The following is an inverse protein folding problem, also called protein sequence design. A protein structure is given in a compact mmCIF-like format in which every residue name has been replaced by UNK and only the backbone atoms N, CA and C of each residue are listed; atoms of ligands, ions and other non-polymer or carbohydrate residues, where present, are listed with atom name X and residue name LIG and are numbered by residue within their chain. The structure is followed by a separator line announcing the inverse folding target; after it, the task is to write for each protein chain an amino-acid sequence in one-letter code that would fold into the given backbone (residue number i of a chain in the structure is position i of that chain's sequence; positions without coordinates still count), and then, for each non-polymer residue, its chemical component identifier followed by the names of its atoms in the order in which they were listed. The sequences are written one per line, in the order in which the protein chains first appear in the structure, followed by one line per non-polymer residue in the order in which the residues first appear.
data_IF_729374257878
#
_entry.id   IF_729374257878
#
_cell.length_a   1.000
_cell.length_b   1.000
_cell.length_c   1.000
_cell.angle_alpha   90.00
_cell.angle_beta   90.00
_cell.angle_gamma   90.00
#
_symmetry.space_group_name_H-M   'P 1'
#
loop_
_entity.id
_entity.type
_entity.pdbx_description
1 polymer ?
#
# COMPACT_ATOMS: atom_id res chain seq x y z
N UNK A 1 14.71 -1.82 -14.74
CA UNK A 1 13.94 -1.00 -15.44
C UNK A 1 13.69 -0.02 -14.90
N UNK A 2 12.99 1.27 -15.32
CA UNK A 2 12.22 2.07 -14.87
C UNK A 2 11.27 2.96 -15.86
N UNK A 3 10.47 3.15 -15.94
CA UNK A 3 9.16 3.85 -16.39
C UNK A 3 7.44 3.33 -16.07
N UNK A 4 6.78 3.65 -16.60
CA UNK A 4 5.47 3.26 -16.92
C UNK A 4 5.13 1.81 -16.61
N UNK A 5 4.57 1.19 -15.77
CA UNK A 5 4.41 -0.27 -15.11
C UNK A 5 3.06 -0.24 -15.92
N UNK A 6 2.15 0.55 -16.19
CA UNK A 6 0.60 0.40 -16.77
C UNK A 6 1.05 0.05 -18.34
N UNK A 7 2.49 0.50 -19.28
CA UNK A 7 2.45 0.70 -20.23
C UNK A 7 2.85 -1.21 -20.92
N UNK A 8 2.23 -1.22 -21.84
CA UNK A 8 2.69 -2.58 -22.50
C UNK A 8 4.05 -2.87 -23.10
N UNK A 9 4.62 -2.05 -23.33
CA UNK A 9 6.45 -1.34 -23.11
C UNK A 9 7.51 -1.88 -22.33
N UNK A 10 6.58 -1.19 -20.99
CA UNK A 10 7.23 -2.03 -19.91
C UNK A 10 6.91 -3.41 -19.76
N UNK A 11 5.96 -3.84 -19.62
CA UNK A 11 5.80 -5.27 -19.94
C UNK A 11 6.24 -6.24 -20.23
N UNK A 12 6.74 -5.73 -21.95
CA UNK A 12 7.22 -6.32 -22.84
C UNK A 12 9.03 -6.14 -22.23
N UNK A 13 9.35 -4.81 -22.02
CA UNK A 13 11.08 -5.25 -21.32
C UNK A 13 11.10 -5.77 -20.62
N UNK A 14 10.20 -6.21 -19.38
CA UNK A 14 10.13 -6.73 -17.93
C UNK A 14 10.42 -8.38 -18.90
N UNK A 15 9.77 -8.82 -19.80
CA UNK A 15 9.40 -9.97 -20.39
C UNK A 15 10.73 -10.17 -20.81
N UNK A 16 11.74 -9.39 -21.28
CA UNK A 16 12.46 -9.77 -22.46
C UNK A 16 13.76 -9.33 -21.46
N UNK A 17 13.76 -8.76 -20.23
CA UNK A 17 14.67 -8.69 -18.85
C UNK A 17 14.82 -10.37 -18.13
N UNK A 18 13.58 -10.55 -18.26
CA UNK A 18 13.09 -12.60 -17.21
C UNK A 18 13.78 -13.35 -18.40
N UNK A 19 13.51 -13.34 -19.43
CA UNK A 19 14.07 -14.47 -20.41
C UNK A 19 15.59 -14.35 -20.42
N UNK A 20 16.14 -13.04 -20.51
CA UNK A 20 17.78 -13.05 -20.94
C UNK A 20 18.42 -13.36 -20.07
N UNK A 21 17.59 -13.29 -18.48
CA UNK A 21 18.74 -13.61 -17.51
C UNK A 21 18.20 -14.29 -16.46
N UNK A 22 17.25 -14.67 -16.07
CA UNK A 22 16.08 -15.64 -15.03
C UNK A 22 15.72 -16.77 -15.98
N UNK A 23 15.19 -16.68 -17.00
CA UNK A 23 14.47 -17.87 -17.58
C UNK A 23 12.85 -17.82 -17.08
N UNK A 24 12.80 -17.64 -16.02
CA UNK A 24 11.13 -17.91 -15.47
C UNK A 24 11.36 -17.15 -13.84
N UNK A 25 10.10 -16.45 -13.15
CA UNK A 25 10.24 -16.46 -11.60
C UNK A 25 9.08 -17.13 -11.46
N UNK A 26 9.15 -17.10 -10.32
CA UNK A 26 8.49 -17.53 -8.83
C UNK A 26 7.36 -17.05 -7.97
N UNK A 27 7.90 -15.66 -7.62
CA UNK A 27 7.25 -14.40 -7.62
C UNK A 27 7.11 -13.13 -7.80
N UNK A 28 5.87 -12.95 -7.94
CA UNK A 28 5.58 -11.18 -8.48
C UNK A 28 4.84 -10.49 -7.51
N UNK A 29 4.76 -9.58 -7.58
CA UNK A 29 4.61 -8.45 -6.04
C UNK A 29 4.02 -7.27 -7.14
N UNK A 30 3.02 -7.58 -6.47
CA UNK A 30 2.31 -5.98 -7.03
C UNK A 30 1.73 -5.00 -6.24
N UNK A 31 2.69 -3.97 -5.81
CA UNK A 31 3.17 -3.05 -5.09
C UNK A 31 2.80 -1.34 -5.88
N UNK A 32 1.97 -1.29 -6.83
CA UNK A 32 1.82 -0.44 -7.55
C UNK A 32 1.07 1.07 -6.34
N UNK A 33 1.29 2.02 -6.50
CA UNK A 33 0.98 3.17 -5.55
C UNK A 33 1.05 4.29 -6.49
N UNK A 34 -0.15 4.67 -7.66
CA UNK A 34 -0.49 5.79 -8.69
C UNK A 34 -1.51 6.59 -8.42
N UNK A 35 -1.15 8.00 -8.48
CA UNK A 35 -2.66 9.22 -8.50
C UNK A 35 -3.57 8.52 -9.72
N UNK A 36 -2.55 7.95 -10.73
CA UNK A 36 -3.11 7.92 -12.59
C UNK A 36 -2.69 6.82 -12.66
N UNK A 37 -3.43 6.33 -13.91
CA UNK A 37 -3.10 5.21 -15.09
C UNK A 37 -3.61 6.02 -16.73
N UNK A 38 -2.41 5.57 -17.45
CA UNK A 38 -2.83 5.46 -18.76
C UNK A 38 -3.07 4.21 -19.59
N UNK A 39 -4.15 4.09 -19.67
CA UNK A 39 -4.91 2.61 -20.34
C UNK A 39 -3.84 2.22 -22.12
N UNK A 40 -3.28 1.07 -21.88
CA UNK A 40 -2.04 1.28 -22.65
C UNK A 40 -2.74 0.68 -24.30
N UNK A 41 -4.50 0.37 -23.93
CA UNK A 41 -4.94 -0.26 -25.18
C UNK A 41 -5.81 1.29 -25.69
N UNK A 42 -6.21 2.07 -24.89
CA UNK A 42 -7.05 3.25 -25.55
C UNK A 42 -6.43 4.76 -25.63
N UNK A 43 -5.66 4.87 -24.86
CA UNK A 43 -4.70 6.05 -24.40
C UNK A 43 -5.42 7.11 -23.32
N UNK A 44 -7.00 6.52 -22.88
CA UNK A 44 -7.13 7.28 -21.55
C UNK A 44 -6.61 7.32 -20.67
N UNK A 45 -7.02 8.14 -19.84
CA UNK A 45 -6.16 8.68 -18.92
C UNK A 45 -7.21 8.66 -17.50
N UNK A 46 -6.90 7.76 -16.62
CA UNK A 46 -7.57 7.73 -15.19
C UNK A 46 -6.62 8.64 -14.21
N UNK A 47 -7.56 9.24 -13.52
CA UNK A 47 -6.74 9.65 -11.95
C UNK A 47 -7.68 8.70 -11.08
N UNK A 48 -7.31 8.41 -10.16
CA UNK A 48 -7.69 8.38 -8.78
C UNK A 48 -7.95 9.28 -7.41
N UNK A 49 -8.94 9.41 -7.18
CA UNK A 49 -9.64 10.23 -5.77
C UNK A 49 -9.42 9.39 -4.37
N UNK A 50 -9.42 9.98 -3.35
CA UNK A 50 -9.67 9.83 -2.04
C UNK A 50 -10.95 10.23 -1.63
N UNK A 51 -11.95 9.75 -1.60
CA UNK A 51 -13.72 10.32 -1.41
C UNK A 51 -14.06 9.42 -0.94
N UNK A 52 -15.13 9.62 0.32
CA UNK A 52 -16.14 9.00 0.78
C UNK A 52 -16.91 8.51 -0.63
N UNK A 53 -17.87 8.14 -0.54
CA UNK A 53 -19.05 7.57 -1.03
C UNK A 53 -20.23 7.95 -0.50
N UNK A 54 -21.43 8.74 -1.03
CA UNK A 54 -22.78 8.59 -0.82
C UNK A 54 -22.83 9.99 -0.06
N UNK A 55 -21.81 10.22 1.14
CA UNK A 55 -22.02 11.88 1.87
C UNK A 55 -20.93 12.37 2.50
N UNK A 56 -20.59 13.22 2.94
CA UNK A 56 -19.53 14.02 3.20
C UNK A 56 -18.78 13.20 4.40
N UNK A 57 -17.55 13.40 4.97
CA UNK A 57 -17.20 13.22 5.53
C UNK A 57 -16.06 14.29 6.58
N UNK A 58 -16.43 14.53 7.74
CA UNK A 58 -15.45 15.69 8.86
C UNK A 58 -14.77 14.23 9.89
N UNK A 59 -13.54 14.65 10.07
CA UNK A 59 -12.97 13.70 11.13
C UNK A 59 -11.88 14.91 11.01
N UNK A 60 -11.49 14.40 12.30
CA UNK A 60 -9.32 15.01 13.24
C UNK A 60 -8.87 14.67 11.93
N UNK A 61 -7.86 15.75 11.86
CA UNK A 61 -6.52 15.45 10.96
C UNK A 61 -5.42 16.11 11.57
N UNK A 62 -3.91 15.94 11.43
CA UNK A 62 -3.29 16.24 11.56
C UNK A 62 -2.48 16.97 10.53
N UNK A 63 -1.90 18.71 10.86
CA UNK A 63 -0.84 19.24 9.84
C UNK A 63 0.23 18.92 10.21
N UNK A 64 0.77 17.79 9.40
CA UNK A 64 1.96 17.16 9.81
C UNK A 64 3.61 18.51 9.73
N UNK A 65 3.11 19.37 9.21
CA UNK A 65 4.23 20.75 9.17
C UNK A 65 4.29 21.15 10.51
N UNK A 66 3.37 21.63 11.16
CA UNK A 66 3.14 22.32 12.37
C UNK A 66 2.72 21.18 13.67
N UNK A 67 2.10 20.31 13.55
CA UNK A 67 1.49 19.26 14.65
C UNK A 67 0.11 19.93 15.25
N UNK A 68 -0.81 20.13 14.08
CA UNK A 68 -1.97 21.14 14.97
C UNK A 68 -2.92 19.73 14.67
N UNK A 69 -3.66 19.42 15.13
CA UNK A 69 -4.52 18.86 15.17
C UNK A 69 -5.72 19.53 14.83
N UNK A 70 -6.31 19.60 13.72
CA UNK A 70 -7.29 19.99 13.21
C UNK A 70 -8.60 19.49 12.70
N UNK A 71 -9.65 19.89 12.25
CA UNK A 71 -10.67 18.96 11.66
C UNK A 71 -10.55 19.06 9.71
N UNK A 72 -10.95 17.89 9.25
CA UNK A 72 -10.91 18.12 7.87
C UNK A 72 -12.63 17.73 6.75
N UNK A 73 -13.11 18.32 6.24
CA UNK A 73 -13.97 18.01 5.59
C UNK A 73 -13.69 17.43 3.88
N UNK A 74 -14.25 15.94 3.66
CA UNK A 74 -13.85 15.84 2.23
C UNK A 74 -15.45 15.69 1.99
N UNK A 75 -15.77 15.99 0.72
CA UNK A 75 -16.43 15.78 0.17
C UNK A 75 -16.84 14.48 -0.66
N UNK A 76 -18.24 13.94 -1.43
CA UNK A 76 -18.71 12.78 -1.72
C UNK A 76 -17.87 12.31 -2.92
N UNK A 77 -17.82 11.11 -3.39
CA UNK A 77 -17.03 11.25 -5.01
C UNK A 77 -18.20 11.49 -5.95
N UNK A 78 -18.41 12.00 -6.76
CA UNK A 78 -18.97 12.44 -8.34
C UNK A 78 -18.43 12.16 -9.37
N UNK A 79 -19.73 12.05 -10.04
CA UNK A 79 -19.47 11.81 -11.54
C UNK A 79 -19.25 10.11 -11.76
N UNK A 80 -17.50 10.08 -12.12
CA UNK A 80 -17.31 9.36 -12.79
C UNK A 80 -15.66 8.86 -11.74
N UNK A 81 -15.80 9.67 -10.84
CA UNK A 81 -14.70 9.22 -9.40
C UNK A 81 -14.49 7.58 -9.26
N UNK A 82 -15.63 6.98 -8.79
CA UNK A 82 -15.59 5.60 -8.12
C UNK A 82 -15.04 4.77 -9.83
N UNK A 83 -15.27 5.35 -11.02
CA UNK A 83 -14.74 4.15 -11.59
C UNK A 83 -13.32 4.67 -12.51
N UNK A 84 -12.87 5.64 -12.25
CA UNK A 84 -11.32 6.59 -12.93
C UNK A 84 -11.02 5.94 -11.27
N UNK A 85 -11.00 5.54 -10.14
CA UNK A 85 -10.05 5.54 -9.03
C UNK A 85 -10.18 3.47 -9.07
N UNK A 86 -11.16 2.83 -9.66
CA UNK A 86 -11.13 1.38 -9.93
C UNK A 86 -10.48 1.38 -10.87
N UNK A 87 -10.08 2.29 -12.20
CA UNK A 87 -9.47 1.68 -13.08
C UNK A 87 -7.89 1.82 -12.96
N UNK A 88 -7.87 2.81 -11.85
CA UNK A 88 -6.14 2.94 -11.24
C UNK A 88 -5.42 2.36 -10.03
N UNK A 89 -6.16 1.49 -9.13
CA UNK A 89 -6.36 1.23 -7.95
C UNK A 89 -6.10 -0.05 -8.14
N UNK A 90 -7.58 -0.42 -8.61
CA UNK A 90 -7.93 -1.91 -8.69
C UNK A 90 -7.19 -2.91 -9.47
N UNK A 91 -7.87 -4.32 -9.97
CA UNK A 91 -6.70 -5.61 -10.15
C UNK A 91 -6.69 -5.32 -11.52
N UNK A 92 -7.17 -4.56 -12.28
CA UNK A 92 -6.97 -4.72 -14.04
C UNK A 92 -6.01 -4.94 -14.45
N UNK A 93 -4.34 -4.01 -13.86
CA UNK A 93 -3.89 -4.18 -14.29
C UNK A 93 -2.70 -5.31 -14.06
N UNK A 94 -2.67 -5.44 -12.70
CA UNK A 94 -2.62 -6.95 -12.24
C UNK A 94 -2.72 -8.08 -12.95
N UNK A 95 -4.38 -7.96 -13.18
CA UNK A 95 -4.44 -9.00 -14.41
C UNK A 95 -3.76 -8.92 -15.70
N UNK A 96 -3.48 -7.29 -16.33
CA UNK A 96 -2.55 -7.84 -17.57
C UNK A 96 -1.25 -8.00 -17.65
N UNK A 97 -0.55 -7.74 -16.17
CA UNK A 97 1.20 -8.21 -16.09
C UNK A 97 0.47 -9.62 -15.69
N UNK A 98 -0.20 -10.25 -15.10
CA UNK A 98 -0.20 -11.70 -15.09
C UNK A 98 -0.28 -12.49 -16.64
N UNK A 99 -1.35 -12.48 -17.05
CA UNK A 99 -1.47 -12.51 -18.22
C UNK A 99 -0.20 -12.57 -19.52
N UNK A 100 0.15 -11.00 -19.40
CA UNK A 100 1.57 -10.79 -20.30
C UNK A 100 2.92 -11.93 -19.92
N UNK A 101 2.96 -12.15 -18.33
CA UNK A 101 4.22 -13.13 -17.90
C UNK A 101 3.47 -14.75 -18.45
N UNK A 102 2.26 -14.73 -17.94
CA UNK A 102 1.98 -16.24 -18.54
C UNK A 102 1.78 -16.43 -19.74
N UNK A 103 1.31 -15.60 -20.73
CA UNK A 103 1.58 -16.16 -22.27
C UNK A 103 3.05 -16.02 -22.87
N UNK A 104 4.49 -15.07 -22.31
CA UNK A 104 4.95 -15.11 -21.98
C UNK A 104 5.99 -16.56 -22.18
N UNK A 105 5.29 -17.41 -20.86
CA UNK A 105 5.80 -18.76 -20.71
C UNK A 105 6.94 -18.36 -19.64
N UNK A 106 6.88 -17.24 -19.02
CA UNK A 106 8.04 -16.54 -17.72
C UNK A 106 7.53 -16.85 -16.60
N UNK A 107 6.47 -17.31 -16.24
CA UNK A 107 5.93 -18.15 -15.08
C UNK A 107 6.67 -19.20 -14.58
N UNK A 108 6.61 -19.63 -13.87
CA UNK A 108 7.23 -20.89 -12.80
C UNK A 108 6.31 -21.70 -12.40
N UNK A 109 6.57 -22.94 -12.41
CA UNK A 109 5.56 -23.42 -11.36
C UNK A 109 5.33 -23.55 -10.50
N UNK A 110 4.57 -23.50 -9.55
CA UNK A 110 4.31 -22.59 -8.00
C UNK A 110 4.30 -21.82 -8.12
N UNK A 111 4.43 -20.34 -9.05
CA UNK A 111 4.57 -19.11 -8.93
C UNK A 111 3.72 -18.44 -8.24
N UNK A 112 3.70 -17.56 -7.07
CA UNK A 112 3.05 -16.90 -6.32
C UNK A 112 2.66 -15.39 -6.95
N UNK A 113 1.59 -15.16 -6.93
CA UNK A 113 1.48 -13.64 -7.21
C UNK A 113 1.03 -12.69 -6.03
N UNK A 114 1.28 -11.29 -5.21
CA UNK A 114 1.11 -10.63 -4.14
C UNK A 114 0.68 -9.25 -4.58
N UNK A 115 -0.98 -9.23 -4.26
CA UNK A 115 -0.99 -7.34 -4.41
C UNK A 115 -1.29 -6.64 -2.77
N UNK A 116 -0.61 -5.55 -2.83
CA UNK A 116 -0.90 -5.12 -1.44
C UNK A 116 -2.43 -4.55 -1.16
N UNK A 117 -2.62 -4.49 -0.10
CA UNK A 117 -4.67 -3.92 0.29
C UNK A 117 -4.19 -3.17 1.61
N UNK A 118 -4.95 -2.55 2.12
CA UNK A 118 -5.19 -2.06 3.61
C UNK A 118 -6.81 -1.96 3.91
N UNK A 119 -7.10 -2.13 4.91
CA UNK A 119 -8.34 -2.17 5.35
C UNK A 119 -8.62 -1.38 6.67
N UNK A 120 -7.85 -1.21 7.54
CA UNK A 120 -7.87 -0.63 8.34
C UNK A 120 -8.76 -0.14 9.37
N UNK A 121 -8.94 0.83 10.76
CA UNK A 121 -9.58 1.03 11.62
C UNK A 121 -11.08 1.04 10.72
N UNK A 122 -11.78 1.31 11.71
CA UNK A 122 -13.47 1.81 11.57
C UNK A 122 -13.60 3.94 11.44
N UNK A 123 -12.30 4.05 11.49
CA UNK A 123 -11.99 5.61 11.89
C UNK A 123 -11.79 6.03 10.81
N UNK A 124 -10.98 5.89 9.82
CA UNK A 124 -10.65 5.33 8.41
C UNK A 124 -11.90 4.68 7.07
N UNK A 125 -12.94 4.20 7.74
CA UNK A 125 -13.65 3.26 6.95
C UNK A 125 -14.19 4.46 5.53
N UNK A 126 -14.51 5.52 5.98
CA UNK A 126 -15.46 6.82 5.43
C UNK A 126 -14.27 6.78 4.06
N UNK A 127 -12.80 6.91 4.34
CA UNK A 127 -11.97 7.25 3.33
C UNK A 127 -11.33 5.77 2.43
N UNK A 128 -11.45 4.71 3.22
CA UNK A 128 -10.75 3.94 2.77
C UNK A 128 -11.56 2.71 2.09
N UNK A 129 -12.53 1.84 3.17
CA UNK A 129 -12.95 0.51 3.07
C UNK A 129 -14.05 0.87 2.14
N UNK A 130 -14.86 2.03 3.34
CA UNK A 130 -16.28 2.56 1.97
C UNK A 130 -16.28 3.51 1.02
N UNK A 131 -14.96 4.20 1.00
CA UNK A 131 -14.77 5.10 0.18
C UNK A 131 -14.62 4.97 -1.70
N UNK A 132 -13.84 5.40 -2.29
CA UNK A 132 -13.67 4.98 -3.92
C UNK A 132 -12.58 4.38 -3.44
N UNK A 133 -11.21 4.54 -2.78
CA UNK A 133 -10.30 3.51 -2.82
C UNK A 133 -10.74 2.13 -2.08
N UNK A 134 -11.74 2.01 -1.49
CA UNK A 134 -11.93 0.62 -1.07
C UNK A 134 -12.89 0.22 -2.53
N UNK A 135 -14.14 0.56 -3.21
CA UNK A 135 -14.25 0.22 -4.22
C UNK A 135 -12.75 -0.54 -4.97
N UNK A 136 -12.17 0.47 -5.29
CA UNK A 136 -10.93 -0.71 -5.93
C UNK A 136 -10.62 -1.58 -5.52
N UNK A 137 -9.97 -1.49 -3.90
CA UNK A 137 -9.61 -3.20 -3.83
C UNK A 137 -10.94 -3.93 -3.48
N UNK A 138 -11.98 -3.77 -3.48
CA UNK A 138 -13.28 -4.85 -4.00
C UNK A 138 -13.06 -5.25 -5.30
N UNK A 139 -12.67 -4.75 -6.14
CA UNK A 139 -11.98 -5.28 -7.69
C UNK A 139 -10.72 -6.17 -7.19
N UNK A 140 -9.13 -5.41 -6.61
CA UNK A 140 -8.44 -6.35 -6.41
C UNK A 140 -9.00 -7.57 -5.60
N UNK A 141 -9.70 -7.45 -4.83
CA UNK A 141 -10.31 -8.67 -4.73
C UNK A 141 -10.99 -9.82 -5.85
N UNK A 142 -11.77 -9.15 -6.63
CA UNK A 142 -12.06 -9.78 -7.28
C UNK A 142 -10.69 -10.54 -8.83
N UNK A 143 -10.06 -9.44 -9.00
CA UNK A 143 -8.88 -9.88 -9.65
C UNK A 143 -8.00 -10.85 -9.14
N UNK A 144 -7.79 -11.25 -8.14
CA UNK A 144 -7.15 -12.36 -7.16
C UNK A 144 -8.24 -13.63 -7.67
N UNK A 145 -9.14 -13.85 -7.71
CA UNK A 145 -10.29 -14.75 -7.49
C UNK A 145 -9.59 -15.32 -9.15
N UNK A 146 -9.50 -14.64 -10.06
CA UNK A 146 -9.67 -14.65 -11.49
C UNK A 146 -8.44 -15.42 -11.65
N UNK A 147 -7.33 -14.59 -10.91
CA UNK A 147 -6.03 -14.77 -11.25
C UNK A 147 -5.56 -16.56 -10.27
N UNK A 148 -6.66 -16.93 -9.36
CA UNK A 148 -6.24 -18.48 -8.90
C UNK A 148 -6.56 -18.90 -10.20
N UNK A 149 -7.68 -19.03 -10.84
CA UNK A 149 -8.24 -19.79 -11.83
C UNK A 149 -7.19 -19.70 -12.93
N UNK A 150 -6.25 -18.67 -13.37
CA UNK A 150 -5.69 -18.69 -14.69
C UNK A 150 -4.46 -19.09 -13.95
N UNK A 151 -3.75 -19.63 -12.99
CA UNK A 151 -2.22 -19.74 -12.53
C UNK A 151 -2.22 -20.97 -12.05
N UNK A 152 -3.66 -21.91 -12.04
CA UNK A 152 -4.18 -23.17 -11.72
C UNK A 152 -3.05 -24.42 -12.33
N UNK A 153 -3.03 -23.75 -13.54
CA UNK A 153 -2.03 -24.87 -14.61
C UNK A 153 -0.90 -24.65 -14.05
N UNK A 154 -0.12 -23.87 -13.69
CA UNK A 154 1.00 -24.00 -13.20
C UNK A 154 0.95 -24.26 -11.62
N UNK A 155 0.58 -24.87 -10.72
CA UNK A 155 0.23 -25.11 -9.57
C UNK A 155 0.33 -24.08 -8.71
N UNK A 156 0.28 -22.36 -9.25
CA UNK A 156 0.35 -21.28 -9.22
C UNK A 156 -0.62 -20.24 -8.12
N UNK A 157 -0.63 -19.58 -6.97
CA UNK A 157 -1.42 -18.87 -6.44
C UNK A 157 -1.41 -17.46 -6.11
N UNK A 158 -2.57 -16.76 -6.32
CA UNK A 158 -2.83 -15.37 -5.70
C UNK A 158 -3.33 -15.04 -4.87
N UNK A 159 -2.39 -13.75 -4.18
CA UNK A 159 -3.13 -13.40 -3.02
C UNK A 159 -2.99 -11.74 -2.94
N UNK A 160 -4.01 -11.31 -2.11
CA UNK A 160 -4.46 -10.11 -1.49
C UNK A 160 -3.58 -9.92 -0.11
N UNK A 161 -2.52 -9.26 0.23
CA UNK A 161 -2.06 -9.09 1.36
C UNK A 161 -2.69 -7.79 1.86
N UNK A 162 -3.73 -7.98 3.11
CA UNK A 162 -3.72 -7.02 4.09
C UNK A 162 -2.90 -6.36 4.53
N UNK A 163 -2.22 -5.71 4.60
CA UNK A 163 -1.40 -4.95 5.60
C UNK A 163 -1.36 -3.62 6.21
N UNK A 164 -0.40 -3.31 7.12
CA UNK A 164 -0.82 -2.30 8.43
C UNK A 164 -0.57 -1.09 8.12
N UNK A 165 -1.21 -0.27 8.40
CA UNK A 165 -0.88 1.35 8.70
C UNK A 165 0.87 1.88 8.88
N UNK A 166 1.49 2.47 7.59
CA UNK A 166 2.76 2.68 7.79
C UNK A 166 3.01 4.15 7.36
N UNK A 167 4.47 4.72 7.48
CA UNK A 167 4.31 6.26 7.03
C UNK A 167 5.38 5.68 5.88
N UNK A 168 4.63 6.29 4.14
CA UNK A 168 4.80 6.02 3.10
C UNK A 168 4.42 7.27 2.39
N UNK A 169 5.08 7.64 0.87
CA UNK A 169 4.83 8.42 0.49
C UNK A 169 3.57 8.87 0.02
N UNK A 170 2.80 7.45 -0.10
CA UNK A 170 1.34 7.57 -0.68
C UNK A 170 0.14 7.66 0.16
N UNK A 171 0.74 7.04 1.74
CA UNK A 171 -0.11 7.36 3.13
C UNK A 171 0.22 8.16 3.76
N UNK A 172 1.18 8.89 3.69
CA UNK A 172 1.30 10.72 4.41
C UNK A 172 0.08 11.43 2.95
N UNK A 173 -0.55 11.63 2.34
CA UNK A 173 -0.54 12.33 1.18
C UNK A 173 -2.34 11.99 1.62
N UNK A 174 -2.68 11.11 2.59
CA UNK A 174 -3.96 11.08 2.37
C UNK A 174 -4.69 11.66 4.16
N UNK A 175 -5.62 11.98 3.72
CA UNK A 175 -6.02 12.75 5.82
C UNK A 175 -6.83 11.82 6.49
N UNK A 176 -6.54 12.15 7.34
CA UNK A 176 -7.13 11.56 8.79
C UNK A 176 -5.66 10.57 9.27
N UNK A 177 -4.96 10.16 7.97
CA UNK A 177 -4.09 9.03 8.04
C UNK A 177 -2.64 9.42 9.20
N UNK A 178 -2.01 10.65 8.86
CA UNK A 178 -0.87 10.86 9.85
C UNK A 178 -1.41 10.91 10.91
N UNK A 179 -2.28 11.37 11.67
CA UNK A 179 -2.90 11.25 12.90
C UNK A 179 -2.97 10.18 13.74
N UNK A 180 -3.75 9.24 12.53
CA UNK A 180 -4.13 7.64 13.13
C UNK A 180 -2.83 7.05 13.38
N UNK A 181 -1.57 7.11 12.43
CA UNK A 181 -0.30 6.62 12.38
C UNK A 181 0.22 6.87 13.66
N UNK A 182 0.32 8.30 13.74
CA UNK A 182 1.00 8.16 15.34
C UNK A 182 0.30 8.03 16.66
N UNK A 183 -1.24 7.94 16.57
CA UNK A 183 -1.64 7.23 18.11
C UNK A 183 -0.90 5.92 17.71
N UNK A 184 -1.39 4.76 16.63
CA UNK A 184 -1.13 3.72 16.45
C UNK A 184 0.36 3.45 16.95
N UNK A 185 1.58 4.35 16.16
CA UNK A 185 2.98 3.54 16.81
C UNK A 185 3.61 4.24 17.71
N UNK A 186 2.92 4.80 18.75
CA UNK A 186 2.35 4.60 20.47
C UNK A 186 2.36 3.52 21.04
N UNK A 187 0.82 2.99 20.56
CA UNK A 187 0.52 1.91 21.43
C UNK A 187 1.26 0.87 20.71
N UNK A 188 1.28 1.02 20.02
CA UNK A 188 1.91 -0.75 19.01
C UNK A 188 3.49 -1.06 19.70
N UNK A 189 3.97 0.42 20.23
CA UNK A 189 5.62 0.33 20.60
C UNK A 189 5.46 0.27 22.14
N UNK A 190 4.43 0.74 22.76
CA UNK A 190 4.72 0.35 23.62
C UNK A 190 3.80 -1.39 24.12
N UNK A 191 3.60 -2.02 23.42
CA UNK A 191 3.32 -3.09 23.17
C UNK A 191 4.09 -4.05 22.70
N UNK A 192 5.49 -3.96 21.89
CA UNK A 192 6.00 -4.48 21.74
C UNK A 192 6.01 -4.78 20.04
N UNK A 193 4.63 -4.49 19.49
CA UNK A 193 4.16 -5.34 17.82
C UNK A 193 4.43 -4.12 17.02
N UNK A 194 5.17 -2.83 16.87
CA UNK A 194 5.69 -2.15 15.94
C UNK A 194 6.34 -2.52 15.00
N UNK A 195 6.11 -2.30 13.72
CA UNK A 195 6.74 -2.52 12.70
C UNK A 195 6.93 -1.30 11.63
N UNK A 196 8.04 -1.12 10.67
CA UNK A 196 8.15 -0.75 9.96
C UNK A 196 8.13 -1.67 8.64
N UNK A 197 7.95 -0.74 7.34
CA UNK A 197 7.91 -1.48 5.91
C UNK A 197 8.64 -3.18 5.93
N UNK A 198 9.92 -2.36 6.61
CA UNK A 198 11.02 -4.19 6.29
C UNK A 198 10.67 -5.48 6.92
N UNK A 199 9.69 -4.87 8.39
CA UNK A 199 9.73 -5.67 9.34
C UNK A 199 8.51 -6.58 8.98
N UNK A 200 7.85 -6.08 7.99
CA UNK A 200 5.96 -6.43 7.90
C UNK A 200 6.25 -6.99 6.51
N UNK A 201 7.70 -6.59 5.64
CA UNK A 201 7.64 -7.34 4.60
C UNK A 201 8.70 -8.93 5.16
N UNK A 202 9.46 -8.88 5.81
CA UNK A 202 9.89 -9.78 6.41
C UNK A 202 9.24 -11.13 6.63
N UNK A 203 8.01 -10.39 8.10
CA UNK A 203 6.75 -11.24 8.24
C UNK A 203 6.03 -11.99 7.40
N UNK A 204 5.74 -11.22 6.42
CA UNK A 204 4.62 -11.58 5.19
C UNK A 204 5.26 -12.32 4.37
N UNK A 205 7.15 -12.82 4.04
CA UNK A 205 7.38 -13.75 3.18
C UNK A 205 7.64 -14.99 4.21
N UNK A 206 8.05 -14.62 5.82
CA UNK A 206 8.91 -15.41 6.45
C UNK A 206 7.83 -16.75 7.12
N UNK A 207 6.53 -15.76 7.89
CA UNK A 207 5.36 -16.03 8.79
C UNK A 207 3.99 -16.79 8.02
N UNK A 208 3.88 -16.09 6.33
CA UNK A 208 2.68 -16.32 5.82
C UNK A 208 3.57 -17.02 4.87
N UNK A 209 3.79 -16.64 3.21
CA UNK A 209 3.75 -17.22 2.22
C UNK A 209 4.96 -18.25 1.57
N UNK A 210 5.80 -17.97 2.61
CA UNK A 210 6.75 -19.04 2.46
C UNK A 210 7.19 -20.32 4.13
N UNK A 211 6.28 -20.06 4.82
CA UNK A 211 5.76 -21.37 6.03
C UNK A 211 4.96 -22.23 5.97
N UNK A 212 4.54 -22.45 4.58
CA UNK A 212 3.29 -23.51 4.30
C UNK A 212 2.19 -23.43 5.06
N UNK A 213 1.71 -22.56 5.83
CA UNK A 213 0.41 -21.55 6.13
C UNK A 213 0.13 -20.72 6.06
N UNK A 214 -0.32 -19.81 4.53
CA UNK A 214 -0.35 -18.73 4.53
C UNK A 214 -1.62 -18.20 5.47
N UNK A 215 -2.16 -18.56 6.43
CA UNK A 215 -3.41 -18.13 7.38
C UNK A 215 -4.33 -17.03 6.60
N UNK A 216 -5.20 -17.75 5.47
CA UNK A 216 -5.92 -16.28 4.78
C UNK A 216 -6.97 -16.35 5.93
N UNK A 217 -7.91 -15.21 5.72
CA UNK A 217 -9.14 -14.88 5.94
C UNK A 217 -10.46 -15.26 5.49
N UNK A 218 -11.52 -15.19 5.68
CA UNK A 218 -12.67 -15.79 5.25
C UNK A 218 -13.01 -15.35 3.19
N UNK A 219 -12.16 -14.02 3.16
CA UNK A 219 -11.99 -13.60 2.20
C UNK A 219 -11.06 -14.28 1.18
N UNK A 220 -10.17 -15.07 1.83
CA UNK A 220 -9.04 -15.44 0.95
C UNK A 220 -7.59 -14.80 0.91
N UNK A 221 -7.83 -13.42 2.38
CA UNK A 221 -6.63 -12.61 1.94
C UNK A 221 -5.25 -13.09 3.20
N UNK A 222 -4.45 -12.57 2.72
CA UNK A 222 -3.12 -12.57 3.81
C UNK A 222 -3.77 -11.50 4.60
N UNK A 223 -3.65 -11.80 6.01
CA UNK A 223 -3.13 -10.36 7.10
C UNK A 223 -2.02 -10.16 7.52
N UNK A 224 -1.24 -9.11 7.95
CA UNK A 224 -0.22 -9.10 7.87
C UNK A 224 -0.64 -7.47 9.03
N UNK A 225 -1.61 -7.42 8.95
CA UNK A 225 -2.13 -5.74 9.84
C UNK A 225 -3.23 -6.29 11.11
N UNK A 226 -2.89 -7.41 11.59
CA UNK A 226 -3.30 -8.68 12.43
C UNK A 226 -2.55 -8.04 14.24
N UNK A 227 -1.62 -7.60 14.13
CA UNK A 227 -1.15 -6.93 15.18
C UNK A 227 -1.49 -5.32 15.35
N UNK A 228 -1.96 -4.83 14.13
CA UNK A 228 -2.60 -3.53 14.79
C UNK A 228 -3.94 -3.96 14.47
N UNK A 229 -4.85 -4.69 13.85
CA UNK A 229 -6.51 -5.04 14.49
C UNK A 229 -6.66 -5.69 16.01
N UNK A 230 -5.47 -5.54 16.66
CA UNK A 230 -5.56 -6.17 17.66
C UNK A 230 -6.78 -5.56 18.71
N UNK A 231 -7.64 -6.16 19.34
CA UNK A 231 -9.14 -5.50 19.82
C UNK A 231 -8.26 -4.29 20.82
N UNK A 232 -7.29 -4.94 21.88
CA UNK A 232 -6.77 -4.11 22.68
C UNK A 232 -5.84 -2.96 22.18
N UNK A 233 -5.40 -3.06 20.90
CA UNK A 233 -4.47 -1.69 20.32
C UNK A 233 -5.94 -0.59 19.94
N UNK A 234 -6.86 -1.75 19.14
CA UNK A 234 -7.54 -0.45 18.13
C UNK A 234 -8.65 0.58 19.53
N UNK A 235 -9.07 -0.50 20.39
CA UNK A 235 -9.18 0.09 21.73
C UNK A 235 -8.75 1.14 22.27
N UNK A 236 -7.49 0.95 22.56
CA UNK A 236 -6.58 2.58 23.10
C UNK A 236 -6.65 3.13 21.66
N UNK A 237 -6.45 2.86 20.89
CA UNK A 237 -5.95 4.24 19.85
C UNK A 237 -7.09 4.68 19.75
N UNK A 238 -8.56 4.09 19.50
CA UNK A 238 -9.82 4.40 19.30
C UNK A 238 -10.16 5.78 20.62
N UNK A 239 -9.44 5.26 22.25
CA UNK A 239 -9.76 5.73 22.81
C UNK A 239 -9.21 7.15 23.03
N UNK A 240 -7.57 7.10 22.37
CA UNK A 240 -7.08 8.33 21.97
C UNK A 240 -7.16 9.24 20.94
N UNK A 241 -7.56 9.12 20.47
CA UNK A 241 -8.50 9.19 18.73
C UNK A 241 -9.95 10.66 19.25
N UNK A 242 -10.70 10.10 20.38
CA UNK A 242 -11.43 10.82 21.00
C UNK A 242 -10.81 11.93 21.82
N UNK A 243 -9.42 11.79 22.55
CA UNK A 243 -9.20 12.88 23.43
C UNK A 243 -8.07 13.54 22.88
N UNK A 244 -7.42 13.33 21.66
CA UNK A 244 -6.61 13.53 20.34
C UNK A 244 -6.79 15.44 20.83
N UNK A 245 -5.50 16.38 20.56
CA UNK A 245 -5.82 17.68 20.24
C UNK A 245 -4.10 18.17 20.02
N UNK A 246 -4.50 19.16 20.23
CA UNK A 246 -2.95 20.02 19.87
C UNK A 246 -1.53 19.66 20.67
N UNK A 247 -2.70 20.02 22.13
CA UNK A 247 -1.84 20.69 23.10
C UNK A 247 -1.25 19.09 23.58
N UNK A 248 -1.94 17.93 23.56
CA UNK A 248 -1.66 16.43 23.96
C UNK A 248 -0.99 15.55 23.00
N UNK A 249 -1.08 16.20 21.75
CA UNK A 249 -0.50 15.10 20.80
C UNK A 249 1.03 14.24 21.31
N UNK A 250 1.46 14.87 22.02
CA UNK A 250 2.76 14.58 22.32
C UNK A 250 2.73 13.27 23.48
N UNK A 251 2.25 13.24 23.69
CA UNK A 251 1.65 12.64 25.23
C UNK A 251 0.75 11.31 24.54
N UNK A 252 0.06 11.50 23.42
CA UNK A 252 -0.86 10.28 23.29
C UNK A 252 -0.50 9.62 21.75
N UNK A 253 0.11 10.56 21.37
CA UNK A 253 0.74 9.72 19.62
C UNK A 253 1.93 9.57 19.89
N UNK A 254 2.96 9.08 18.57
CA UNK A 254 4.32 9.17 18.53
C UNK A 254 4.54 10.20 17.12
N UNK A 255 4.11 11.65 17.04
CA UNK A 255 4.58 12.51 16.42
C UNK A 255 5.76 12.56 15.90
N UNK A 256 7.01 12.71 16.79
CA UNK A 256 8.02 12.39 16.62
C UNK A 256 8.82 11.27 15.84
N UNK A 257 8.12 10.01 16.17
CA UNK A 257 8.47 8.93 15.30
C UNK A 257 7.57 9.06 13.58
N UNK A 258 6.72 9.52 13.99
CA UNK A 258 6.05 9.75 12.32
C UNK A 258 6.87 10.64 11.62
N UNK A 259 7.64 11.69 11.95
CA UNK A 259 8.19 12.72 11.39
C UNK A 259 9.92 12.05 11.18
N UNK A 260 10.18 11.27 12.02
CA UNK A 260 11.44 10.57 11.84
C UNK A 260 11.31 9.72 10.60
N UNK A 261 9.98 8.96 10.68
CA UNK A 261 9.96 8.13 9.52
C UNK A 261 9.93 8.48 8.54
N UNK A 262 9.17 9.59 7.65
CA UNK A 262 8.69 10.16 7.11
C UNK A 262 9.91 10.91 6.57
N UNK A 263 11.19 11.64 7.17
CA UNK A 263 12.08 12.00 7.06
C UNK A 263 13.17 11.01 5.95
N UNK A 264 13.16 10.05 6.91
CA UNK A 264 14.33 8.86 6.39
C UNK A 264 13.63 8.31 5.09
N UNK A 265 12.29 8.28 4.62
CA UNK A 265 11.88 7.88 3.14
C UNK A 265 12.23 8.58 2.35
N UNK A 266 13.19 10.11 2.67
CA UNK A 266 13.70 11.08 1.96
C UNK A 266 14.99 11.27 1.61
N UNK A 267 15.72 10.42 2.94
CA UNK A 267 17.71 10.03 3.21
C UNK A 267 17.66 11.09 4.09
N UNK A 268 16.45 11.60 5.10
CA UNK A 268 17.23 12.77 6.13
C UNK A 268 17.08 11.87 7.43
N UNK A 269 17.48 12.50 8.36
CA UNK A 269 17.44 11.81 9.83
C UNK A 269 18.17 10.61 10.24
N UNK A 270 19.17 10.00 9.56
CA UNK A 270 19.47 9.09 9.30
C UNK A 270 20.97 9.10 9.92
N UNK A 271 21.32 8.19 11.13
CA UNK A 271 22.41 8.35 11.71
C UNK A 271 23.58 7.65 10.98
N UNK A 272 24.89 8.35 11.01
CA UNK A 272 25.76 7.77 10.41
C UNK A 272 26.12 8.93 8.87
N UNK A 273 25.33 9.61 8.80
CA UNK A 273 25.07 10.11 7.26
C UNK A 273 25.42 12.15 7.60
N UNK A 274 26.76 12.29 7.59
CA UNK A 274 27.42 13.57 7.21
C UNK A 274 26.45 14.46 6.89
N UNK A 275 25.14 15.24 6.95
CA UNK A 275 24.64 15.83 6.07
C UNK A 275 24.83 17.64 5.91
N UNK A 276 26.24 17.82 6.01
CA UNK A 276 27.19 18.68 5.79
C UNK A 276 28.23 18.89 4.78
N UNK A 277 28.67 17.56 4.28
CA UNK A 277 29.26 17.18 3.34
C UNK A 277 28.39 17.46 1.80
N UNK A 278 29.64 17.96 0.89
CA UNK A 278 28.95 18.58 -0.59
C UNK A 278 28.64 16.70 -0.90
N UNK A 279 27.52 16.75 -1.58
CA UNK A 279 27.22 15.27 -2.92
C UNK A 279 26.91 16.35 -4.06
N UNK A 280 26.94 14.42 -5.02
CA UNK A 280 26.77 14.84 -6.56
C UNK A 280 25.01 14.55 -6.44
N UNK A 281 23.99 15.13 -6.82
CA UNK A 281 22.76 14.68 -6.66
C UNK A 281 22.87 13.53 -8.25
N UNK A 282 23.87 13.64 -9.22
CA UNK A 282 23.98 12.93 -10.35
C UNK A 282 24.67 11.38 -9.90
N UNK A 283 23.83 10.68 -9.18
CA UNK A 283 24.07 9.32 -9.04
C UNK A 283 23.29 8.46 -10.22
N UNK A 284 24.60 7.22 -10.57
CA UNK A 284 23.91 6.27 -11.78
C UNK A 284 23.89 4.91 -11.45
N UNK A 285 23.03 4.46 -11.95
CA UNK A 285 22.10 2.80 -11.98
C UNK A 285 23.05 1.88 -12.65
N UNK A 286 24.17 1.17 -12.07
CA UNK A 286 24.57 0.93 -12.97
C UNK A 286 24.32 -0.27 -13.90
N UNK A 287 22.61 -1.34 -13.59
CA UNK A 287 21.93 -1.49 -13.97
C UNK A 287 20.66 -0.77 -14.73
N UNK A 288 20.83 0.39 -15.38
CA UNK A 288 19.98 0.57 -15.68
C UNK A 288 20.80 1.34 -16.94
N UNK A 289 20.50 1.38 -18.05
CA UNK A 289 21.00 1.81 -19.40
C UNK A 289 20.65 2.60 -19.48
#
# INVERSE_FOLDING_TARGET
LNGDAFSDDMKKQVIDTIKADLGQVDLVIYSLASPRRTDPKSGDVYKSVLKPVGSSYTNKNLNTTNGVVNEVTIEPAEGDDIDQTIAVMGGQDWELWTDALLEAGVLADGVRTVAYSYIGPSVTWPIYKNGTIGKAKEDLERAQRALDEKLAPLNGKAWVSVNKALVTQASSAIPVVPLYISLLYKVMKADGTHEDTIEQMDRLLRDRLYNGNPQPDEAGRIRVDDWEMDEKVQALVGERWEQVNTDNLAELGDFAGYQSSFLRLFGFGLEGVDYSADTSPDVKVPSLS
#
